data_IF_856953199906
#
_entry.id   IF_856953199906
#
_cell.length_a   1.000
_cell.length_b   1.000
_cell.length_c   1.000
_cell.angle_alpha   90.00
_cell.angle_beta   90.00
_cell.angle_gamma   90.00
#
_symmetry.space_group_name_H-M   'P 1'
#
loop_
_entity.id
_entity.type
_entity.pdbx_description
1 polymer ?
#
# COMPACT_ATOMS: atom_id res chain seq x y z
N UNK A 1 9.70 14.10 -10.83
CA UNK A 1 10.20 14.08 -9.39
C UNK A 1 10.27 12.61 -8.74
N UNK A 2 11.20 12.56 -8.41
CA UNK A 2 11.51 10.88 -7.80
C UNK A 2 9.88 10.50 -6.66
N UNK A 3 9.45 9.78 -6.42
CA UNK A 3 8.78 9.51 -5.17
C UNK A 3 9.23 9.87 -3.93
N UNK A 4 8.59 10.57 -2.92
CA UNK A 4 8.69 10.78 -1.72
C UNK A 4 7.57 10.11 -0.83
N UNK A 5 6.13 10.46 -1.18
CA UNK A 5 5.16 10.08 0.25
C UNK A 5 3.86 9.54 -0.65
N UNK A 6 2.66 8.86 -0.26
CA UNK A 6 2.09 8.26 -0.60
C UNK A 6 0.87 9.13 -0.68
N UNK A 7 -0.22 9.55 -1.37
CA UNK A 7 -1.42 10.39 -1.39
C UNK A 7 -2.08 9.95 0.16
N UNK A 8 -2.96 11.01 0.55
CA UNK A 8 -3.82 10.48 1.78
C UNK A 8 -5.12 9.53 1.62
N UNK A 9 -6.04 9.30 -0.31
CA UNK A 9 -6.43 8.89 -0.45
C UNK A 9 -5.31 7.33 -1.50
N UNK A 10 -4.16 7.59 -0.84
CA UNK A 10 -3.69 6.21 -1.97
C UNK A 10 -4.48 5.04 -2.24
N UNK A 11 -4.72 4.67 -3.66
CA UNK A 11 -5.65 3.39 -3.63
C UNK A 11 -4.63 1.84 -3.01
N UNK A 12 -5.38 1.22 -2.23
CA UNK A 12 -4.97 0.48 -1.47
C UNK A 12 -6.24 -0.70 -1.17
N UNK A 13 -5.99 -1.83 -1.35
CA UNK A 13 -6.54 -3.14 -0.89
C UNK A 13 -5.93 -3.99 0.30
N UNK A 14 -7.12 -5.20 0.69
CA UNK A 14 -6.56 -6.22 1.55
C UNK A 14 -6.55 -7.10 1.11
N UNK A 15 -5.26 -8.05 1.22
CA UNK A 15 -5.23 -9.12 0.59
C UNK A 15 -5.60 -10.13 1.19
N UNK A 16 -5.48 -11.89 1.05
CA UNK A 16 -6.09 -12.88 1.32
C UNK A 16 -5.55 -13.20 2.64
N UNK A 17 -4.40 -12.77 2.79
CA UNK A 17 -3.36 -12.93 4.15
C UNK A 17 -3.42 -11.71 5.09
N UNK A 18 -4.56 -11.39 4.84
CA UNK A 18 -4.70 -9.74 5.74
C UNK A 18 -3.92 -9.03 5.80
N UNK A 19 -3.32 -8.40 5.01
CA UNK A 19 -2.19 -7.40 5.16
C UNK A 19 -2.59 -6.44 3.91
N UNK A 20 -2.35 -4.99 4.18
CA UNK A 20 -2.33 -3.83 3.73
C UNK A 20 -1.68 -3.97 2.41
N UNK A 21 -2.41 -3.79 1.48
CA UNK A 21 -1.25 -3.66 -0.16
C UNK A 21 -1.48 -2.17 -0.70
N UNK A 22 -0.82 -1.71 -1.15
CA UNK A 22 -1.12 0.14 -1.89
C UNK A 22 -0.19 -0.47 -3.01
N UNK A 23 -1.18 0.77 -3.77
CA UNK A 23 -1.30 0.48 -5.55
C UNK A 23 -1.00 1.60 -6.05
N UNK A 24 0.31 1.50 -6.50
CA UNK A 24 0.74 3.05 -7.37
C UNK A 24 -0.30 2.64 -9.51
N UNK A 25 -1.07 3.41 -9.58
CA UNK A 25 -1.34 3.33 -10.94
C UNK A 25 -0.62 3.78 -12.10
N UNK A 26 -0.63 3.23 -13.25
CA UNK A 26 0.83 3.03 -14.15
C UNK A 26 1.21 4.35 -14.16
N UNK A 27 2.63 4.33 -14.40
CA UNK A 27 3.12 5.59 -14.91
C UNK A 27 3.31 6.71 -13.66
N UNK A 28 2.71 6.01 -12.44
CA UNK A 28 2.56 7.30 -11.14
C UNK A 28 4.46 6.90 -10.60
N UNK A 29 4.78 5.90 -10.25
CA UNK A 29 6.05 6.16 -9.65
C UNK A 29 6.80 5.32 -10.56
N UNK A 30 6.62 4.71 -11.67
CA UNK A 30 7.70 3.69 -12.43
C UNK A 30 7.02 4.22 -14.15
N UNK A 31 7.90 3.44 -15.06
CA UNK A 31 8.09 3.56 -16.12
C UNK A 31 6.27 3.05 -16.63
N UNK A 32 5.84 3.02 -17.46
CA UNK A 32 4.37 1.73 -18.20
C UNK A 32 4.51 0.65 -18.66
N UNK A 33 5.37 0.04 -18.48
CA UNK A 33 5.96 -1.40 -18.65
C UNK A 33 6.06 -2.15 -17.72
N UNK A 34 5.95 -1.36 -16.10
CA UNK A 34 5.97 -1.62 -15.05
C UNK A 34 4.70 -2.18 -14.75
N UNK A 35 3.89 -1.72 -15.63
CA UNK A 35 2.26 -1.82 -15.03
C UNK A 35 1.67 -1.46 -14.01
N UNK A 36 1.42 -2.02 -13.00
CA UNK A 36 0.90 -1.11 -12.19
C UNK A 36 1.24 -1.75 -10.64
N UNK A 37 2.76 -1.03 -9.75
CA UNK A 37 3.21 -1.50 -8.61
C UNK A 37 2.38 -1.49 -7.84
N UNK A 38 2.77 -2.91 -6.52
CA UNK A 38 2.00 -2.93 -5.53
C UNK A 38 2.68 -3.29 -4.29
N UNK A 39 3.06 -2.99 -3.44
CA UNK A 39 3.32 -3.28 -1.99
C UNK A 39 2.61 -3.63 -1.02
N UNK A 40 3.31 -4.71 -0.61
CA UNK A 40 2.56 -5.19 1.07
C UNK A 40 3.22 -4.64 1.92
N UNK A 41 2.19 -4.10 2.88
CA UNK A 41 3.28 -3.34 3.98
C UNK A 41 2.03 -4.31 5.20
N UNK A 42 3.92 -4.96 6.18
CA UNK A 42 3.49 -5.73 6.86
C UNK A 42 2.97 -5.58 7.88
N UNK A 43 2.43 -6.02 8.46
CA UNK A 43 1.41 -5.90 9.92
C UNK A 43 2.11 -4.90 11.06
N UNK A 44 3.41 -5.82 11.34
CA UNK A 44 4.02 -5.26 12.35
C UNK A 44 4.38 -4.06 12.17
N UNK A 45 4.63 -3.09 11.44
CA UNK A 45 4.95 -1.75 11.02
C UNK A 45 3.97 -0.69 11.26
N UNK A 46 2.53 -0.96 11.40
CA UNK A 46 1.31 -0.32 11.41
C UNK A 46 0.30 -0.63 12.49
N UNK A 47 1.10 -1.70 13.33
CA UNK A 47 -0.01 -2.33 14.18
C UNK A 47 -0.53 -1.27 14.73
N UNK A 48 0.24 -0.03 15.99
CA UNK A 48 0.29 0.94 16.28
C UNK A 48 -0.93 2.18 15.82
N UNK A 49 -0.67 1.95 14.59
CA UNK A 49 -1.54 3.09 13.56
C UNK A 49 -3.21 2.24 13.40
N UNK A 50 -3.22 1.20 13.83
CA UNK A 50 -4.88 0.78 13.00
C UNK A 50 -5.64 1.13 14.28
N UNK A 51 -6.60 1.52 13.46
CA UNK A 51 -8.35 1.72 14.29
C UNK A 51 -8.55 1.34 15.49
N UNK A 52 -8.18 -0.06 15.69
CA UNK A 52 -8.58 -1.38 16.48
C UNK A 52 -7.21 -2.30 16.68
N UNK A 53 -6.81 -3.32 17.61
CA UNK A 53 -6.10 -4.03 17.60
C UNK A 53 -6.65 -5.12 16.84
N UNK A 54 -5.89 -6.09 16.30
CA UNK A 54 -5.86 -7.14 15.06
C UNK A 54 -7.15 -6.74 14.11
N UNK A 55 -7.15 -5.56 13.49
CA UNK A 55 -8.11 -4.96 12.88
C UNK A 55 -7.77 -5.81 11.05
N UNK A 56 -6.14 -5.62 10.85
CA UNK A 56 -5.31 -6.81 10.21
C UNK A 56 -5.14 -8.06 10.64
N UNK A 57 -5.65 -9.05 10.81
CA UNK A 57 -5.20 -10.46 11.22
C UNK A 57 -3.72 -11.07 10.93
#
# INVERSE_FOLDING_TARGET
QPFKKIKKDQPFYINEKHQLVIVFPQGEIAPYYMGTPEFVIPNQVIENELAAPNYLK
#
